data_IF_657241621753
#
_entry.id   IF_657241621753
#
_cell.length_a   1.000
_cell.length_b   1.000
_cell.length_c   1.000
_cell.angle_alpha   90.00
_cell.angle_beta   90.00
_cell.angle_gamma   90.00
#
_symmetry.space_group_name_H-M   'P 1'
#
loop_
_entity.id
_entity.type
_entity.pdbx_description
1 polymer ?
#
# COMPACT_ATOMS: atom_id res chain seq x y z
N UNK A 1 -25.76 -62.48 -24.06
CA UNK A 1 -26.08 -63.23 -22.57
C UNK A 1 -25.83 -61.70 -21.81
N UNK A 2 -27.36 -61.13 -22.21
CA UNK A 2 -28.65 -61.34 -21.07
C UNK A 2 -28.39 -60.17 -19.60
N UNK A 3 -29.39 -59.35 -19.59
CA UNK A 3 -30.34 -58.74 -18.88
C UNK A 3 -30.25 -58.85 -17.61
N UNK A 4 -29.97 -57.67 -16.81
CA UNK A 4 -31.56 -56.71 -16.94
C UNK A 4 -32.24 -57.52 -15.92
N UNK A 5 -33.04 -56.47 -15.30
CA UNK A 5 -34.15 -56.23 -14.54
C UNK A 5 -34.46 -57.03 -12.63
N UNK A 6 -35.22 -56.48 -11.80
CA UNK A 6 -35.66 -55.45 -11.28
C UNK A 6 -36.42 -55.56 -9.96
N UNK A 7 -36.63 -54.71 -9.61
CA UNK A 7 -37.66 -54.43 -8.19
C UNK A 7 -37.61 -54.91 -7.07
N UNK A 8 -38.17 -53.94 -6.29
CA UNK A 8 -39.39 -53.26 -5.51
C UNK A 8 -40.40 -54.19 -5.04
N UNK A 9 -41.03 -53.73 -3.26
CA UNK A 9 -42.17 -53.71 -2.90
C UNK A 9 -42.04 -53.54 -1.55
N UNK A 10 -42.07 -52.35 -1.00
CA UNK A 10 -43.60 -52.05 -0.51
C UNK A 10 -44.00 -52.34 1.07
N UNK A 11 -43.84 -52.25 1.85
CA UNK A 11 -44.92 -51.66 2.66
C UNK A 11 -45.16 -52.60 3.84
N UNK A 12 -46.22 -53.08 5.25
CA UNK A 12 -46.29 -51.14 5.92
C UNK A 12 -46.81 -51.66 7.71
N UNK A 13 -47.13 -50.52 8.33
CA UNK A 13 -47.92 -50.54 9.60
C UNK A 13 -47.42 -50.93 10.92
N UNK A 14 -47.25 -50.24 12.13
CA UNK A 14 -48.78 -49.17 12.61
C UNK A 14 -48.35 -48.43 13.72
N UNK A 15 -49.35 -47.56 13.82
CA UNK A 15 -49.95 -47.27 15.71
C UNK A 15 -48.89 -46.61 16.39
N UNK A 16 -49.05 -45.29 17.17
CA UNK A 16 -50.18 -44.50 17.39
C UNK A 16 -50.42 -44.62 19.13
N UNK A 17 -50.03 -43.35 19.77
CA UNK A 17 -50.85 -42.99 20.96
C UNK A 17 -50.68 -41.55 21.57
N UNK A 18 -51.83 -41.08 21.39
CA UNK A 18 -51.62 -39.72 21.75
C UNK A 18 -52.08 -39.33 23.19
N UNK A 19 -51.60 -38.32 23.80
CA UNK A 19 -52.16 -37.11 24.67
C UNK A 19 -51.18 -37.02 25.24
N UNK A 20 -50.79 -35.54 25.13
CA UNK A 20 -51.43 -34.32 26.35
C UNK A 20 -50.73 -34.15 27.23
N UNK A 21 -50.18 -33.07 27.83
CA UNK A 21 -50.32 -31.40 28.79
C UNK A 21 -49.05 -31.49 28.76
N UNK A 22 -49.20 -29.67 28.83
CA UNK A 22 -49.28 -28.31 28.80
C UNK A 22 -48.21 -28.15 29.93
N UNK A 23 -47.54 -27.36 30.72
CA UNK A 23 -47.35 -26.76 31.07
C UNK A 23 -45.65 -26.98 32.34
N UNK A 24 -44.87 -25.93 32.12
CA UNK A 24 -44.33 -25.66 33.66
C UNK A 24 -42.42 -26.22 33.72
N UNK A 25 -41.39 -25.73 32.43
CA UNK A 25 -40.59 -25.53 32.82
C UNK A 25 -39.88 -24.35 32.12
N UNK A 26 -40.30 -23.26 32.72
CA UNK A 26 -39.75 -21.36 32.15
C UNK A 26 -39.18 -20.85 34.03
N UNK A 27 -37.93 -21.53 33.98
CA UNK A 27 -37.02 -21.10 35.22
C UNK A 27 -35.81 -21.44 35.67
N UNK A 28 -34.83 -22.18 34.81
CA UNK A 28 -33.13 -21.98 35.09
C UNK A 28 -32.66 -20.94 33.80
N UNK A 29 -32.76 -20.66 33.09
CA UNK A 29 -31.85 -20.14 31.43
C UNK A 29 -31.92 -18.92 31.69
N UNK A 30 -32.37 -17.87 32.71
CA UNK A 30 -32.36 -16.40 32.78
C UNK A 30 -31.75 -15.79 33.77
N UNK A 31 -30.24 -16.23 34.84
CA UNK A 31 -29.59 -15.85 35.81
C UNK A 31 -28.14 -15.32 35.48
N UNK A 32 -27.46 -14.95 34.49
CA UNK A 32 -26.12 -15.04 34.23
C UNK A 32 -26.11 -14.13 33.42
N UNK A 33 -27.54 -13.23 32.62
CA UNK A 33 -26.93 -12.13 31.73
C UNK A 33 -27.03 -10.64 32.40
N UNK A 34 -28.02 -10.40 33.50
CA UNK A 34 -28.38 -9.25 33.99
C UNK A 34 -27.65 -8.55 35.40
N UNK A 35 -26.43 -9.35 35.54
CA UNK A 35 -25.21 -8.42 36.47
C UNK A 35 -24.30 -7.91 36.14
N UNK A 36 -23.67 -8.23 34.86
CA UNK A 36 -22.49 -7.51 33.94
C UNK A 36 -22.77 -5.99 33.39
N UNK A 37 -24.19 -5.99 33.18
CA UNK A 37 -24.35 -4.52 32.52
C UNK A 37 -24.81 -3.48 33.77
N UNK A 38 -25.30 -3.79 35.24
CA UNK A 38 -25.23 -2.09 35.83
C UNK A 38 -24.65 -1.55 36.53
N UNK A 39 -23.01 -2.25 36.62
CA UNK A 39 -21.97 -1.78 37.11
C UNK A 39 -20.95 -1.35 35.96
N UNK A 40 -21.69 -1.11 34.99
CA UNK A 40 -20.51 0.09 34.24
C UNK A 40 -21.70 1.05 33.31
N UNK A 41 -22.38 1.39 34.09
CA UNK A 41 -23.29 2.32 33.63
C UNK A 41 -23.85 3.41 34.82
N UNK A 42 -22.97 3.66 35.85
CA UNK A 42 -22.44 4.12 37.50
C UNK A 42 -21.33 4.88 37.47
N UNK A 43 -20.90 5.36 36.79
CA UNK A 43 -19.94 5.77 36.70
C UNK A 43 -19.67 6.88 35.68
N UNK A 44 -20.88 7.06 35.31
CA UNK A 44 -20.94 7.97 33.84
C UNK A 44 -22.07 9.13 34.15
N UNK A 45 -22.26 10.12 35.19
CA UNK A 45 -22.92 11.17 35.30
C UNK A 45 -22.27 12.12 36.51
N UNK A 46 -21.08 11.86 36.43
CA UNK A 46 -20.25 13.56 36.96
C UNK A 46 -18.54 13.71 35.89
N UNK A 47 -19.26 14.37 35.10
CA UNK A 47 -18.16 15.19 33.87
C UNK A 47 -18.99 15.96 32.89
N UNK A 48 -19.89 16.81 33.22
CA UNK A 48 -20.36 17.95 32.10
C UNK A 48 -19.69 19.16 32.21
N UNK A 49 -18.48 19.07 31.83
CA UNK A 49 -18.49 20.34 30.70
C UNK A 49 -16.70 20.10 30.55
N UNK A 50 -16.20 19.48 29.81
CA UNK A 50 -14.85 19.43 29.24
C UNK A 50 -15.03 18.80 27.70
N UNK A 51 -14.81 19.08 26.54
CA UNK A 51 -14.52 18.71 25.09
C UNK A 51 -15.23 17.44 24.83
N UNK A 52 -15.83 17.22 24.68
CA UNK A 52 -16.36 15.67 23.90
C UNK A 52 -15.19 15.65 22.77
N UNK A 53 -14.74 16.68 22.24
CA UNK A 53 -13.74 15.75 20.72
C UNK A 53 -12.72 15.26 21.30
N UNK A 54 -11.89 15.56 22.31
CA UNK A 54 -10.68 15.00 23.17
C UNK A 54 -10.85 13.45 23.47
N UNK A 55 -11.51 13.04 24.29
CA UNK A 55 -11.57 11.52 24.58
C UNK A 55 -11.65 10.75 23.61
N UNK A 56 -12.06 11.03 22.28
CA UNK A 56 -12.53 9.95 20.93
C UNK A 56 -10.90 9.54 20.78
N UNK A 57 -9.66 10.71 20.61
CA UNK A 57 -8.75 10.39 20.48
C UNK A 57 -7.96 9.29 21.21
N UNK A 58 -7.85 10.04 22.21
CA UNK A 58 -6.80 8.84 23.60
C UNK A 58 -7.72 7.86 23.24
N UNK A 59 -9.21 7.58 23.21
CA UNK A 59 -9.64 5.70 23.20
C UNK A 59 -9.05 5.40 21.80
N UNK A 60 -9.07 5.88 20.75
CA UNK A 60 -8.55 6.00 19.57
C UNK A 60 -7.24 5.18 19.65
N UNK A 61 -6.61 6.04 20.16
CA UNK A 61 -4.56 5.67 20.50
C UNK A 61 -4.56 4.55 21.35
N UNK A 62 -5.80 4.56 22.65
CA UNK A 62 -5.29 3.00 23.67
C UNK A 62 -5.95 2.02 23.19
N UNK A 63 -7.04 1.90 21.84
CA UNK A 63 -7.25 1.26 21.14
C UNK A 63 -6.61 0.49 20.32
N UNK A 64 -5.38 1.45 19.59
CA UNK A 64 -4.32 1.10 18.87
C UNK A 64 -3.38 0.76 19.67
N UNK A 65 -2.71 0.77 20.88
CA UNK A 65 -2.07 -0.11 22.07
C UNK A 65 -2.20 -0.87 22.33
N UNK A 66 -3.24 -1.43 21.66
CA UNK A 66 -4.35 -2.49 22.66
C UNK A 66 -3.66 -3.64 21.63
N UNK A 67 -3.64 -3.14 20.16
CA UNK A 67 -3.12 -4.35 18.96
C UNK A 67 -1.59 -4.60 19.32
N UNK A 68 -0.63 -3.88 19.91
CA UNK A 68 0.51 -3.39 19.70
C UNK A 68 1.10 -4.82 20.99
N UNK A 69 1.58 -6.17 20.22
CA UNK A 69 2.02 -6.95 20.81
C UNK A 69 3.54 -7.28 21.64
N UNK A 70 4.14 -6.15 20.69
CA UNK A 70 5.63 -6.20 21.25
C UNK A 70 5.97 -4.91 21.30
N UNK A 71 6.71 -3.89 22.38
CA UNK A 71 7.32 -2.72 22.73
C UNK A 71 8.89 -2.87 23.07
N UNK A 72 9.50 -2.98 22.34
CA UNK A 72 10.85 -3.54 23.15
C UNK A 72 11.81 -2.16 23.70
N UNK A 73 11.62 -0.91 23.71
CA UNK A 73 11.49 0.20 23.43
C UNK A 73 10.70 1.13 24.83
N UNK A 74 9.34 0.22 25.18
CA UNK A 74 8.57 0.98 26.10
C UNK A 74 8.55 2.36 25.74
N UNK A 75 8.15 2.57 24.48
CA UNK A 75 7.89 3.64 24.34
C UNK A 75 6.02 4.13 24.19
N UNK A 76 5.56 3.28 24.35
CA UNK A 76 3.91 3.20 25.00
C UNK A 76 3.63 2.97 26.54
N UNK A 77 4.82 3.38 27.12
CA UNK A 77 4.34 3.13 28.58
C UNK A 77 4.13 4.95 28.72
N UNK A 78 4.35 5.47 27.45
CA UNK A 78 4.05 7.12 27.77
C UNK A 78 2.28 7.69 27.58
N UNK A 79 1.71 6.25 27.09
CA UNK A 79 0.09 6.55 26.23
C UNK A 79 -0.24 5.68 27.77
N UNK A 80 -0.39 6.35 28.88
CA UNK A 80 -0.76 6.23 30.06
C UNK A 80 -2.59 7.08 30.60
N UNK A 81 -2.96 7.38 32.08
CA UNK A 81 -3.95 8.03 31.59
C UNK A 81 -3.46 9.18 32.56
N UNK A 82 -2.18 9.43 33.14
CA UNK A 82 -1.51 10.46 33.66
C UNK A 82 -0.89 11.31 32.95
N UNK A 83 -1.11 11.22 32.01
CA UNK A 83 -0.67 12.26 30.68
C UNK A 83 -1.44 12.92 29.92
N UNK A 84 -1.37 14.08 29.16
CA UNK A 84 -2.55 13.73 28.23
C UNK A 84 -2.23 13.80 27.09
N UNK A 85 -2.68 13.40 25.96
CA UNK A 85 -2.29 12.35 24.83
C UNK A 85 -1.61 12.85 24.07
N UNK A 86 -1.46 14.65 23.74
CA UNK A 86 -0.48 15.62 23.05
C UNK A 86 0.44 14.88 23.46
N UNK A 87 1.15 14.74 24.67
CA UNK A 87 2.57 14.48 25.40
C UNK A 87 3.04 13.16 25.30
N UNK A 88 2.05 12.24 24.42
CA UNK A 88 2.26 10.89 24.28
C UNK A 88 3.50 10.69 23.48
N UNK A 89 4.73 10.02 23.42
CA UNK A 89 5.22 9.71 22.29
C UNK A 89 5.04 9.21 21.10
N UNK A 90 5.62 10.29 20.04
CA UNK A 90 4.93 9.57 18.52
C UNK A 90 3.54 10.41 18.59
N UNK A 91 3.09 11.16 19.45
CA UNK A 91 1.76 11.89 19.30
C UNK A 91 1.89 13.40 19.33
N UNK A 92 1.08 13.90 17.87
CA UNK A 92 1.24 15.59 17.83
C UNK A 92 -0.31 15.91 17.71
N UNK A 93 -0.64 16.81 18.48
CA UNK A 93 -1.82 17.48 18.62
C UNK A 93 -1.66 19.01 17.59
N UNK A 94 -2.73 19.27 16.95
CA UNK A 94 -2.79 20.48 16.69
C UNK A 94 -2.58 21.34 17.72
N UNK A 95 -2.22 22.61 17.40
CA UNK A 95 -2.55 23.84 18.83
C UNK A 95 -3.74 24.35 18.59
N UNK A 96 -4.59 24.68 17.79
CA UNK A 96 -6.16 25.11 17.82
C UNK A 96 -7.14 24.12 18.28
N UNK A 97 -7.07 23.28 18.42
CA UNK A 97 -7.89 21.95 18.44
C UNK A 97 -7.59 21.23 19.78
N UNK A 98 -6.48 20.87 19.79
CA UNK A 98 -5.83 19.77 20.45
C UNK A 98 -6.46 18.42 20.54
N UNK A 99 -6.49 18.10 18.81
CA UNK A 99 -6.80 17.12 18.30
C UNK A 99 -5.40 16.27 17.91
N UNK A 100 -5.45 15.28 17.62
CA UNK A 100 -4.29 14.12 16.93
C UNK A 100 -3.83 14.63 15.44
N UNK A 101 -2.86 15.07 15.28
CA UNK A 101 -2.56 15.66 13.82
C UNK A 101 -1.59 14.76 13.04
N UNK A 102 -0.56 14.20 14.12
CA UNK A 102 0.40 13.47 13.44
C UNK A 102 0.52 12.24 14.55
N UNK A 103 0.88 10.69 13.68
CA UNK A 103 1.35 9.34 14.51
C UNK A 103 2.53 9.28 14.37
N UNK A 104 3.78 9.53 14.71
CA UNK A 104 4.95 8.76 13.83
C UNK A 104 5.55 8.25 15.12
N UNK A 105 5.34 6.58 14.67
CA UNK A 105 6.20 5.25 15.20
C UNK A 105 7.39 4.79 14.67
N UNK A 106 8.14 5.68 13.82
CA UNK A 106 8.89 5.00 12.71
C UNK A 106 10.61 4.29 13.91
N UNK A 107 10.81 3.09 13.32
CA UNK A 107 11.84 2.28 13.09
C UNK A 107 12.12 1.90 15.36
N UNK A 108 10.93 1.71 15.50
CA UNK A 108 11.19 1.61 17.05
C UNK A 108 10.83 -0.04 17.41
N UNK A 109 10.83 -1.12 16.77
CA UNK A 109 10.42 -2.15 16.56
C UNK A 109 9.61 -2.55 17.32
N UNK A 110 8.23 -2.22 16.96
CA UNK A 110 7.23 -2.13 17.42
C UNK A 110 6.44 -3.37 16.89
N UNK A 111 5.67 -4.46 17.40
CA UNK A 111 5.18 -5.14 16.94
C UNK A 111 3.76 -5.68 17.05
N UNK A 112 2.92 -5.76 16.16
CA UNK A 112 1.05 -5.67 16.49
C UNK A 112 0.16 -5.59 14.80
N UNK A 113 -0.66 -5.19 15.03
CA UNK A 113 -1.75 -4.74 13.57
C UNK A 113 -1.74 -3.41 13.76
N UNK A 114 -2.29 -3.13 12.88
CA UNK A 114 -3.42 -1.51 12.89
C UNK A 114 -4.68 -1.59 13.57
N UNK A 115 -4.55 -1.20 13.99
CA UNK A 115 -6.10 -0.97 14.79
C UNK A 115 -6.99 -0.11 13.63
N UNK A 116 -8.21 -0.73 13.78
CA UNK A 116 -9.57 0.08 12.86
C UNK A 116 -10.32 1.32 13.21
N UNK A 117 -9.94 1.57 15.25
CA UNK A 117 -9.75 2.46 15.29
C UNK A 117 -9.20 3.78 15.22
N UNK A 118 -7.96 3.45 14.18
CA UNK A 118 -7.41 4.81 13.37
C UNK A 118 -8.38 5.54 12.93
N UNK A 119 -9.21 4.65 12.14
CA UNK A 119 -10.51 5.96 11.92
C UNK A 119 -11.19 6.68 12.41
N UNK A 120 -10.85 6.94 13.69
CA UNK A 120 -11.71 7.76 14.92
C UNK A 120 -10.87 8.80 14.46
N UNK A 121 -9.43 8.85 14.56
CA UNK A 121 -8.66 10.17 14.12
C UNK A 121 -8.70 10.80 13.36
N UNK A 122 -10.09 11.99 12.89
CA UNK A 122 -10.33 12.73 11.98
C UNK A 122 -9.74 13.75 11.39
N UNK A 123 -8.62 14.37 12.46
CA UNK A 123 -7.62 15.20 12.34
C UNK A 123 -6.10 15.02 11.66
N UNK A 124 -6.09 13.61 11.49
CA UNK A 124 -4.67 13.29 11.14
C UNK A 124 -4.29 13.75 9.86
N UNK A 125 -3.29 14.15 10.18
CA UNK A 125 -2.50 14.16 8.61
C UNK A 125 -1.63 13.72 8.24
N UNK A 126 -1.00 13.12 9.15
CA UNK A 126 0.60 12.25 9.47
C UNK A 126 0.39 10.86 9.46
N UNK A 127 0.19 9.53 9.22
CA UNK A 127 0.60 8.56 9.90
C UNK A 127 2.03 8.06 9.11
N UNK A 128 3.34 7.24 10.49
CA UNK A 128 4.31 7.02 9.83
C UNK A 128 4.52 5.78 10.46
N UNK A 129 4.58 4.81 10.55
CA UNK A 129 4.78 3.12 11.15
C UNK A 129 6.01 2.36 10.68
N UNK A 130 6.94 3.48 9.92
CA UNK A 130 7.52 2.88 8.95
C UNK A 130 8.46 2.04 10.07
N UNK A 131 9.50 1.37 8.95
CA UNK A 131 10.37 0.25 10.00
C UNK A 131 9.81 -0.44 11.51
N UNK A 132 9.15 -1.63 11.14
CA UNK A 132 8.09 -2.05 12.17
C UNK A 132 8.38 -3.35 11.99
N UNK A 133 7.69 -4.37 12.86
CA UNK A 133 7.01 -5.47 12.70
C UNK A 133 5.45 -5.47 12.67
N UNK A 134 5.09 -5.05 12.21
CA UNK A 134 3.34 -4.44 12.14
C UNK A 134 3.41 -5.46 10.95
N UNK A 135 1.84 -6.15 11.31
CA UNK A 135 1.06 -7.53 10.34
C UNK A 135 -0.53 -7.42 10.01
N UNK A 136 -0.52 -8.10 9.58
CA UNK A 136 -2.42 -8.32 9.55
C UNK A 136 -2.42 -7.06 8.18
N UNK A 137 -4.14 -7.15 7.60
CA UNK A 137 -4.16 -6.46 7.08
C UNK A 137 -4.34 -5.04 7.08
N UNK A 138 -4.54 -4.19 6.77
CA UNK A 138 -4.26 -2.51 6.60
C UNK A 138 -6.08 -2.54 6.63
N UNK A 139 -6.43 -2.06 7.78
CA UNK A 139 -8.35 -1.34 7.75
C UNK A 139 -8.99 -0.86 6.39
N UNK A 140 -8.39 -0.73 5.40
CA UNK A 140 -9.30 -0.21 4.28
C UNK A 140 -10.40 0.15 4.67
N UNK A 141 -11.60 -0.25 5.19
CA UNK A 141 -13.04 0.39 5.26
C UNK A 141 -13.17 1.97 5.61
N UNK A 142 -11.67 1.90 7.27
CA UNK A 142 -11.60 2.96 7.85
C UNK A 142 -11.07 4.36 7.19
N UNK A 143 -10.31 3.89 6.86
CA UNK A 143 -9.59 5.21 5.95
C UNK A 143 -10.11 5.96 5.05
N UNK A 144 -11.13 6.07 4.67
CA UNK A 144 -11.97 7.37 3.95
C UNK A 144 -12.67 7.93 4.94
N UNK A 145 -12.59 7.85 6.72
CA UNK A 145 -12.78 8.71 7.57
C UNK A 145 -11.28 9.29 8.01
N UNK A 146 -10.42 9.26 7.57
CA UNK A 146 -9.38 10.21 7.40
C UNK A 146 -9.42 11.25 6.53
N UNK A 147 -10.50 12.05 6.41
CA UNK A 147 -10.48 12.96 5.27
C UNK A 147 -9.41 14.16 5.35
N UNK A 148 -8.25 14.20 6.34
CA UNK A 148 -7.20 15.35 6.36
C UNK A 148 -6.22 14.64 6.15
N UNK A 149 -5.96 13.42 5.99
CA UNK A 149 -4.65 12.24 5.49
C UNK A 149 -3.97 13.03 4.49
N UNK A 150 -2.76 13.41 4.91
CA UNK A 150 -1.41 13.64 3.65
C UNK A 150 -0.71 12.89 3.56
N UNK A 151 0.07 12.11 4.46
CA UNK A 151 1.21 10.92 4.15
C UNK A 151 0.78 9.89 5.10
N UNK A 152 1.01 8.25 3.91
CA UNK A 152 0.55 7.57 4.98
C UNK A 152 1.55 6.18 4.55
N UNK A 153 2.32 6.63 5.58
CA UNK A 153 3.21 5.49 5.59
C UNK A 153 3.62 4.52 6.66
N UNK A 154 3.48 3.37 5.81
CA UNK A 154 3.89 2.02 6.69
C UNK A 154 4.51 1.06 5.96
N UNK A 155 5.65 1.41 5.51
CA UNK A 155 6.86 0.98 4.30
C UNK A 155 7.75 0.07 5.32
N UNK A 156 7.71 -0.92 5.23
CA UNK A 156 9.15 -1.94 5.71
C UNK A 156 8.47 -2.35 7.11
N UNK A 157 7.45 -3.25 6.82
CA UNK A 157 6.87 -4.39 7.68
C UNK A 157 6.29 -5.82 7.04
N UNK A 158 5.34 -6.07 7.84
CA UNK A 158 4.46 -7.73 7.34
C UNK A 158 3.13 -7.19 7.05
N UNK A 159 2.95 -5.48 6.75
CA UNK A 159 1.22 -6.07 6.64
C UNK A 159 0.95 -7.03 4.97
N UNK A 160 -0.27 -7.96 5.25
CA UNK A 160 -0.86 -8.53 4.38
C UNK A 160 -2.18 -8.00 3.81
N UNK A 161 -2.76 -8.79 2.63
CA UNK A 161 -4.08 -8.29 1.83
C UNK A 161 -3.76 -7.44 1.05
N UNK A 162 -4.97 -6.64 0.44
CA UNK A 162 -4.97 -6.38 -0.94
C UNK A 162 -4.38 -5.24 -0.72
N UNK A 163 -4.53 -3.50 -1.58
CA UNK A 163 -4.27 -2.40 -1.60
C UNK A 163 -5.16 -1.86 -0.94
N UNK A 164 -4.92 -0.88 -0.14
CA UNK A 164 -6.21 -0.47 0.50
C UNK A 164 -6.19 1.18 -0.92
N UNK A 165 -7.66 1.37 -1.07
CA UNK A 165 -7.85 2.32 -1.95
C UNK A 165 -9.09 3.31 -1.53
N UNK A 166 -9.64 3.34 -0.42
CA UNK A 166 -10.52 4.47 0.43
C UNK A 166 -9.38 5.67 1.09
N UNK A 167 -8.91 6.33 0.33
CA UNK A 167 -7.90 7.11 1.06
C UNK A 167 -8.53 8.38 0.51
N UNK A 168 -8.13 9.64 1.86
CA UNK A 168 -8.71 10.95 1.47
C UNK A 168 -7.84 11.90 -0.25
N UNK A 169 -8.43 12.26 -0.43
CA UNK A 169 -8.06 12.75 -1.73
C UNK A 169 -7.54 14.08 -1.47
N UNK A 170 -6.89 14.23 -0.36
CA UNK A 170 -5.75 15.02 0.14
C UNK A 170 -4.42 14.28 0.12
N UNK A 171 -4.68 13.43 -0.01
CA UNK A 171 -3.68 12.11 0.12
C UNK A 171 -1.84 12.64 -0.74
N UNK A 172 -0.96 12.97 -0.14
CA UNK A 172 0.10 13.48 -1.26
C UNK A 172 0.88 12.43 -1.40
N UNK A 173 1.06 11.46 -0.14
CA UNK A 173 2.09 10.62 0.16
C UNK A 173 2.07 8.65 1.14
N UNK A 174 1.83 8.02 -0.44
CA UNK A 174 1.39 6.63 0.08
C UNK A 174 3.12 5.99 -0.14
N UNK A 175 3.45 5.68 1.40
CA UNK A 175 4.29 4.33 1.18
C UNK A 175 4.32 3.46 1.99
N UNK A 176 4.05 2.46 0.86
CA UNK A 176 3.44 0.81 1.70
C UNK A 176 4.75 -0.51 1.36
N UNK A 177 5.97 0.20 0.53
CA UNK A 177 6.70 -0.65 0.01
C UNK A 177 7.66 -1.72 1.31
N UNK A 178 8.13 -2.66 1.30
CA UNK A 178 8.89 -3.50 1.71
C UNK A 178 7.47 -4.13 2.67
N UNK A 179 6.48 -4.70 2.05
CA UNK A 179 5.46 -5.74 2.58
C UNK A 179 5.00 -6.93 2.12
N UNK A 180 3.73 -7.90 2.51
CA UNK A 180 3.71 -8.64 1.70
C UNK A 180 1.62 -8.54 1.44
N UNK A 181 2.01 -7.10 0.71
CA UNK A 181 0.56 -6.67 0.33
C UNK A 181 0.54 -7.59 -1.13
N UNK A 182 -0.48 -7.72 -1.75
CA UNK A 182 -1.52 -8.58 -2.97
C UNK A 182 -1.94 -8.21 -4.04
N UNK A 183 -2.56 -8.75 -4.91
CA UNK A 183 -3.80 -8.49 -5.22
C UNK A 183 -3.00 -7.35 -6.68
N UNK A 184 -4.33 -7.12 -7.62
CA UNK A 184 -3.91 -5.87 -8.63
C UNK A 184 -3.52 -4.31 -7.95
N UNK A 185 -2.86 -3.67 -8.47
CA UNK A 185 -3.32 -2.22 -8.43
C UNK A 185 -4.72 -2.16 -8.16
N UNK A 186 -5.32 -1.25 -7.42
CA UNK A 186 -6.51 -0.69 -7.32
C UNK A 186 -6.81 0.59 -8.18
N UNK A 187 -7.65 0.71 -9.22
CA UNK A 187 -7.84 2.06 -10.28
C UNK A 187 -8.56 3.10 -9.34
N UNK A 188 -9.03 2.57 -8.40
CA UNK A 188 -9.59 3.83 -7.38
C UNK A 188 -8.53 4.52 -6.97
N UNK A 189 -7.67 4.26 -6.79
CA UNK A 189 -5.84 4.83 -6.26
C UNK A 189 -5.58 5.90 -7.17
N UNK A 190 -5.89 6.02 -8.53
CA UNK A 190 -5.83 6.65 -9.86
C UNK A 190 -6.86 7.93 -9.57
N UNK A 191 -7.54 8.27 -8.78
CA UNK A 191 -8.47 9.21 -8.30
C UNK A 191 -7.73 10.40 -7.27
N UNK A 192 -6.42 9.63 -6.77
CA UNK A 192 -6.25 11.17 -5.59
C UNK A 192 -4.80 12.04 -6.47
N UNK A 193 -5.96 12.73 -6.81
CA UNK A 193 -5.28 14.24 -7.61
C UNK A 193 -4.10 14.66 -7.38
N UNK A 194 -3.65 14.70 -5.90
CA UNK A 194 -2.80 15.64 -4.93
C UNK A 194 -1.61 14.52 -4.77
N UNK A 195 -1.68 13.56 -5.50
CA UNK A 195 -0.85 12.00 -5.04
C UNK A 195 0.87 12.74 -5.50
N UNK A 196 1.67 12.68 -4.72
CA UNK A 196 2.84 13.52 -5.28
C UNK A 196 4.10 11.72 -5.74
N UNK A 197 4.04 11.23 -4.17
CA UNK A 197 4.78 10.33 -4.21
C UNK A 197 4.15 8.53 -3.89
N UNK A 198 4.38 7.46 -4.60
CA UNK A 198 3.75 6.55 -4.46
C UNK A 198 4.78 5.27 -4.58
N UNK A 199 4.96 4.51 -3.11
CA UNK A 199 6.58 3.97 -3.03
C UNK A 199 5.30 2.58 -2.55
N UNK A 200 5.54 1.64 -3.48
CA UNK A 200 4.51 0.29 -3.17
C UNK A 200 5.60 -1.02 -3.67
N UNK A 201 7.09 -0.56 -3.74
CA UNK A 201 8.12 -1.51 -3.89
C UNK A 201 8.00 -2.91 -2.92
N UNK A 202 8.59 -3.75 -3.52
CA UNK A 202 8.93 -4.85 -2.35
C UNK A 202 7.78 -5.54 -2.26
N UNK A 203 6.55 -5.64 -2.89
CA UNK A 203 5.33 -6.19 -2.62
C UNK A 203 5.25 -7.45 -3.67
N UNK A 204 3.60 -8.32 -3.19
CA UNK A 204 3.79 -9.60 -4.18
C UNK A 204 2.17 -9.35 -4.97
N UNK A 205 2.21 -7.60 -5.60
CA UNK A 205 1.40 -7.03 -6.55
C UNK A 205 1.26 -8.13 -8.23
N UNK A 206 0.10 -8.08 -8.19
CA UNK A 206 -0.18 -8.70 -9.39
C UNK A 206 -0.81 -7.88 -10.81
N UNK A 207 -0.96 -8.46 -11.71
CA UNK A 207 -1.81 -7.59 -12.95
C UNK A 207 -1.02 -6.49 -13.89
N UNK A 208 -1.90 -6.02 -14.41
CA UNK A 208 -1.19 -4.61 -15.28
C UNK A 208 -1.50 -3.64 -14.59
N UNK A 209 0.07 -2.41 -14.95
CA UNK A 209 -0.38 -0.94 -15.00
C UNK A 209 -1.83 -0.60 -15.57
N UNK A 210 -3.16 0.09 -14.74
CA UNK A 210 -4.23 0.60 -15.01
C UNK A 210 -3.99 1.82 -16.06
N UNK A 211 -4.56 2.18 -17.23
CA UNK A 211 -4.46 3.49 -17.82
C UNK A 211 -4.21 4.76 -17.08
N UNK A 212 -5.23 4.27 -16.08
CA UNK A 212 -5.74 5.43 -15.47
C UNK A 212 -4.90 5.73 -14.15
N UNK A 213 -3.79 5.50 -14.31
CA UNK A 213 -2.34 5.68 -13.58
C UNK A 213 -2.25 7.20 -14.32
N UNK A 214 -1.84 7.46 -15.36
CA UNK A 214 -1.73 8.86 -16.41
C UNK A 214 -2.09 9.83 -15.85
N UNK A 215 -3.54 9.45 -14.92
CA UNK A 215 -4.68 10.75 -14.60
C UNK A 215 -3.94 11.29 -13.01
N UNK A 216 -2.78 10.81 -12.74
CA UNK A 216 -2.49 11.22 -11.05
C UNK A 216 -1.27 12.15 -11.67
N UNK A 217 -1.66 13.66 -12.66
CA UNK A 217 -1.04 14.46 -13.02
C UNK A 217 0.12 15.38 -12.02
N UNK A 218 -0.03 14.87 -10.62
CA UNK A 218 0.70 15.53 -9.57
C UNK A 218 2.20 14.62 -8.94
N UNK A 219 2.22 12.93 -9.92
CA UNK A 219 2.50 12.67 -9.14
C UNK A 219 4.20 12.68 -9.74
N UNK A 220 5.26 12.34 -9.03
CA UNK A 220 6.82 13.23 -8.86
C UNK A 220 7.60 11.88 -8.51
N UNK A 221 7.13 10.57 -7.66
CA UNK A 221 8.17 9.19 -7.28
C UNK A 221 6.86 8.55 -7.65
N UNK A 222 7.35 7.25 -8.29
CA UNK A 222 6.69 6.15 -8.21
C UNK A 222 7.83 5.42 -8.03
N UNK A 223 7.44 4.21 -7.05
CA UNK A 223 8.63 3.16 -7.28
C UNK A 223 7.76 1.57 -6.58
N UNK A 224 7.45 1.07 -8.00
CA UNK A 224 6.65 -0.09 -7.78
C UNK A 224 7.61 -1.62 -8.25
N UNK A 225 9.08 -1.26 -8.38
CA UNK A 225 10.12 -2.02 -8.42
C UNK A 225 9.68 -3.57 -6.69
N UNK A 226 10.22 -4.39 -7.73
CA UNK A 226 10.23 -5.89 -6.95
C UNK A 226 8.59 -5.94 -6.81
N UNK A 227 7.63 -6.53 -7.67
CA UNK A 227 6.54 -6.73 -7.57
C UNK A 227 6.61 -8.16 -8.61
N UNK A 228 5.29 -8.34 -9.40
CA UNK A 228 5.09 -9.24 -9.97
C UNK A 228 3.73 -8.87 -10.84
N UNK A 229 4.14 -7.14 -11.34
CA UNK A 229 3.30 -7.13 -12.25
C UNK A 229 3.69 -7.01 -13.37
N UNK A 230 2.26 -7.59 -14.18
CA UNK A 230 3.09 -7.67 -15.87
C UNK A 230 2.02 -6.58 -17.33
N UNK A 231 2.40 -7.30 -18.44
CA UNK A 231 1.48 -6.92 -19.19
C UNK A 231 2.54 -5.54 -19.73
N UNK A 232 2.18 -4.77 -20.75
CA UNK A 232 3.00 -3.53 -20.77
C UNK A 232 3.11 -2.10 -19.91
N UNK A 233 3.77 -1.82 -20.17
CA UNK A 233 3.70 -0.15 -19.64
C UNK A 233 2.76 0.72 -20.35
N UNK A 234 1.66 1.31 -19.94
CA UNK A 234 0.20 1.77 -20.30
C UNK A 234 0.92 3.33 -21.43
N UNK A 235 0.21 3.61 -22.19
CA UNK A 235 1.20 4.83 -22.87
C UNK A 235 0.31 6.29 -22.05
N UNK A 236 -0.22 6.03 -20.84
CA UNK A 236 -0.92 6.86 -20.07
C UNK A 236 0.26 7.41 -19.56
N UNK A 237 1.54 6.95 -19.17
CA UNK A 237 2.24 7.23 -18.31
C UNK A 237 2.86 8.34 -18.46
N UNK A 238 2.84 9.21 -20.30
CA UNK A 238 3.49 9.92 -20.39
C UNK A 238 3.02 11.26 -20.77
N UNK A 239 1.65 11.06 -19.45
CA UNK A 239 0.47 11.99 -19.07
C UNK A 239 0.98 12.76 -17.51
N UNK A 240 2.39 12.11 -17.14
CA UNK A 240 2.69 12.32 -15.96
C UNK A 240 4.03 13.44 -16.05
N UNK A 241 3.59 14.26 -16.46
CA UNK A 241 4.38 15.73 -16.52
C UNK A 241 5.46 16.07 -15.24
N UNK A 242 5.01 15.59 -14.27
CA UNK A 242 5.85 16.19 -13.36
C UNK A 242 6.82 15.33 -12.64
N UNK A 243 6.70 13.90 -13.43
CA UNK A 243 7.19 12.46 -12.91
C UNK A 243 8.93 12.68 -13.19
N UNK A 244 9.51 13.02 -11.49
CA UNK A 244 10.75 13.09 -11.65
C UNK A 244 11.71 11.64 -12.10
N UNK A 245 10.67 10.52 -11.31
CA UNK A 245 11.60 9.30 -10.71
C UNK A 245 10.50 8.23 -10.80
N UNK A 246 10.70 7.00 -12.04
CA UNK A 246 9.85 5.91 -12.15
C UNK A 246 11.22 4.51 -12.19
N UNK A 247 10.90 4.24 -11.03
CA UNK A 247 11.30 2.82 -11.20
C UNK A 247 9.71 1.75 -11.18
N UNK A 248 10.50 0.64 -11.85
CA UNK A 248 9.71 -0.72 -12.17
C UNK A 248 10.51 -1.82 -12.37
N UNK A 249 11.78 -1.61 -11.79
CA UNK A 249 12.60 -2.94 -11.37
C UNK A 249 12.05 -4.13 -11.20
N UNK A 250 12.67 -5.18 -11.51
CA UNK A 250 12.33 -6.72 -10.96
C UNK A 250 10.95 -6.96 -10.86
N UNK A 251 10.28 -7.08 -11.77
CA UNK A 251 8.68 -7.10 -12.32
C UNK A 251 8.72 -7.98 -13.47
N UNK A 252 7.54 -8.81 -14.23
CA UNK A 252 7.13 -9.59 -15.03
C UNK A 252 6.30 -8.15 -16.40
N UNK A 253 7.02 -7.09 -16.37
CA UNK A 253 6.40 -6.15 -17.57
C UNK A 253 6.97 -6.88 -19.09
N UNK A 254 6.25 -7.00 -19.87
CA UNK A 254 6.47 -7.47 -21.44
C UNK A 254 5.94 -6.08 -22.18
N UNK A 255 6.46 -6.44 -23.57
CA UNK A 255 6.09 -5.82 -24.71
C UNK A 255 6.92 -4.76 -24.98
N UNK A 256 6.46 -3.68 -25.67
CA UNK A 256 7.69 -2.60 -26.39
C UNK A 256 7.13 -1.35 -24.60
N UNK A 257 8.67 -0.63 -24.73
CA UNK A 257 7.93 1.05 -24.47
C UNK A 257 6.81 1.80 -25.01
N UNK A 258 5.97 2.32 -24.44
CA UNK A 258 5.08 3.16 -25.16
C UNK A 258 5.62 4.72 -25.59
N UNK A 259 5.91 4.65 -26.75
CA UNK A 259 6.51 6.15 -27.22
C UNK A 259 6.30 7.24 -26.42
N UNK A 260 5.71 7.22 -25.45
CA UNK A 260 5.22 8.16 -24.57
C UNK A 260 6.21 8.55 -22.98
N UNK A 261 6.71 7.61 -23.06
CA UNK A 261 7.78 7.46 -21.83
C UNK A 261 8.78 8.39 -21.94
N UNK A 262 9.10 8.41 -23.09
CA UNK A 262 10.34 9.31 -23.78
C UNK A 262 9.78 10.49 -23.64
N UNK A 263 8.54 11.51 -23.42
CA UNK A 263 8.22 12.42 -23.44
C UNK A 263 7.99 12.90 -22.08
N UNK A 264 8.87 12.26 -20.97
CA UNK A 264 8.62 12.82 -19.58
C UNK A 264 9.94 13.49 -19.18
N UNK A 265 10.04 14.51 -19.52
CA UNK A 265 10.81 16.08 -19.51
C UNK A 265 11.43 16.01 -18.39
N UNK A 266 10.87 15.56 -17.29
CA UNK A 266 11.41 15.97 -15.86
C UNK A 266 11.96 14.58 -15.02
N UNK A 267 11.87 13.48 -16.14
CA UNK A 267 12.57 12.65 -15.67
C UNK A 267 14.02 12.13 -15.21
N UNK A 268 14.79 11.76 -14.15
CA UNK A 268 15.84 11.95 -14.38
C UNK A 268 16.30 10.35 -13.56
N UNK A 269 15.78 9.87 -13.43
CA UNK A 269 15.78 8.27 -13.20
C UNK A 269 14.43 7.50 -13.91
N UNK A 270 14.80 6.31 -14.43
CA UNK A 270 13.89 5.04 -15.32
C UNK A 270 14.69 4.09 -15.12
N UNK A 271 14.02 3.32 -13.86
CA UNK A 271 14.26 1.68 -13.62
C UNK A 271 13.48 0.87 -14.62
N UNK A 272 14.11 -0.17 -15.45
CA UNK A 272 13.30 -1.28 -15.74
C UNK A 272 13.97 -2.40 -15.45
N UNK A 273 15.22 -2.43 -15.04
CA UNK A 273 15.97 -3.94 -15.20
C UNK A 273 15.20 -5.27 -14.22
N UNK A 274 15.34 -5.64 -15.11
CA UNK A 274 14.88 -7.18 -14.94
C UNK A 274 13.25 -7.51 -14.98
N UNK A 275 13.03 -7.59 -16.07
CA UNK A 275 11.79 -7.22 -16.75
C UNK A 275 12.10 -8.29 -18.15
N UNK A 276 10.95 -8.40 -18.59
CA UNK A 276 10.49 -9.08 -20.24
C UNK A 276 10.65 -8.19 -20.89
N UNK A 277 11.05 -7.07 -21.36
CA UNK A 277 10.84 -6.05 -22.61
C UNK A 277 11.41 -6.47 -23.57
N UNK A 278 10.67 -6.31 -24.60
CA UNK A 278 11.33 -6.51 -26.11
C UNK A 278 11.12 -5.26 -26.83
N UNK A 279 12.46 -4.51 -26.87
CA UNK A 279 12.49 -3.15 -27.34
C UNK A 279 13.56 -2.67 -28.36
N UNK A 280 13.43 -1.86 -29.11
CA UNK A 280 14.62 -1.41 -29.35
C UNK A 280 14.82 -0.02 -29.08
N UNK A 281 15.86 1.11 -28.63
CA UNK A 281 15.87 2.27 -28.17
C UNK A 281 15.97 3.06 -29.53
N UNK A 282 15.02 3.94 -29.66
CA UNK A 282 15.06 4.75 -30.63
C UNK A 282 16.11 5.84 -30.67
N UNK A 283 16.64 5.87 -31.83
CA UNK A 283 17.93 6.52 -32.65
C UNK A 283 18.18 7.71 -32.11
N UNK A 284 16.86 8.53 -31.54
CA UNK A 284 17.20 9.88 -30.96
C UNK A 284 16.86 9.87 -29.58
N UNK A 285 17.01 9.29 -29.04
CA UNK A 285 16.47 8.94 -27.51
C UNK A 285 17.54 10.01 -26.40
N UNK A 286 19.11 10.52 -26.83
CA UNK A 286 19.64 11.00 -25.87
C UNK A 286 18.98 12.51 -25.61
N UNK A 287 18.49 13.46 -27.30
CA UNK A 287 18.55 15.01 -27.22
C UNK A 287 17.19 15.12 -27.31
N UNK A 288 15.99 14.24 -27.79
CA UNK A 288 14.76 14.79 -28.04
C UNK A 288 13.80 14.20 -26.80
N UNK A 289 14.28 13.40 -26.34
CA UNK A 289 13.27 12.08 -25.50
C UNK A 289 13.23 12.44 -23.70
N UNK A 290 14.35 12.21 -23.56
CA UNK A 290 14.73 12.49 -22.22
C UNK A 290 16.01 13.51 -21.26
N UNK A 291 15.64 14.87 -22.08
CA UNK A 291 16.58 15.51 -21.64
C UNK A 291 17.50 15.90 -20.24
N UNK A 292 17.09 15.79 -19.21
CA UNK A 292 17.54 15.81 -17.91
C UNK A 292 17.61 14.15 -17.20
N UNK A 293 17.57 13.21 -18.44
CA UNK A 293 17.98 11.72 -17.55
C UNK A 293 19.57 11.58 -17.04
N UNK A 294 19.59 11.55 -15.79
CA UNK A 294 20.70 11.47 -15.18
C UNK A 294 20.67 9.78 -14.65
N UNK A 295 19.97 8.91 -14.88
CA UNK A 295 20.09 7.14 -14.25
C UNK A 295 19.27 6.49 -15.30
N UNK A 296 19.47 5.37 -15.97
CA UNK A 296 18.91 4.55 -16.93
C UNK A 296 19.60 3.20 -16.10
N UNK A 297 18.25 2.18 -16.16
CA UNK A 297 18.74 0.92 -15.52
C UNK A 297 17.85 0.45 -16.49
N UNK A 298 17.97 -0.41 -17.67
CA UNK A 298 17.28 -1.42 -18.59
C UNK A 298 18.17 -2.49 -18.88
N UNK A 299 19.04 -3.33 -17.73
CA UNK A 299 19.60 -4.49 -17.98
C UNK A 299 18.56 -5.49 -17.53
N UNK A 300 18.83 -6.81 -18.16
CA UNK A 300 18.09 -7.95 -17.86
C UNK A 300 16.56 -7.85 -18.68
N UNK A 301 17.21 -7.61 -19.91
CA UNK A 301 15.53 -7.66 -20.37
C UNK A 301 16.09 -8.20 -22.29
N UNK A 302 15.29 -7.85 -22.77
CA UNK A 302 15.03 -8.70 -24.41
C UNK A 302 15.68 -6.87 -25.39
N UNK A 303 16.04 -6.24 -24.74
CA UNK A 303 16.35 -4.95 -25.76
C UNK A 303 17.32 -5.66 -27.26
N UNK A 304 17.36 -4.69 -28.28
CA UNK A 304 18.01 -5.32 -29.16
C UNK A 304 18.22 -4.07 -30.18
N UNK A 305 19.37 -4.65 -31.26
CA UNK A 305 19.35 -3.57 -32.00
C UNK A 305 20.87 -2.73 -31.48
N UNK A 306 21.86 -1.89 -32.24
CA UNK A 306 22.26 -0.77 -31.98
C UNK A 306 22.07 0.29 -30.96
N UNK A 307 23.16 0.33 -29.98
CA UNK A 307 22.80 1.34 -29.04
C UNK A 307 22.73 2.72 -30.22
N UNK A 308 22.09 3.79 -29.47
CA UNK A 308 22.09 5.10 -30.18
C UNK A 308 22.95 5.97 -30.07
N UNK A 309 23.39 6.27 -30.81
CA UNK A 309 25.09 7.51 -30.73
C UNK A 309 24.51 8.44 -29.70
N UNK A 310 23.02 8.85 -30.18
CA UNK A 310 22.70 9.78 -29.14
C UNK A 310 22.64 9.89 -27.39
N UNK A 311 22.53 8.75 -27.10
CA UNK A 311 22.35 7.97 -26.18
C UNK A 311 23.60 8.61 -25.07
N UNK A 312 24.74 8.47 -25.69
CA UNK A 312 26.11 8.61 -25.15
C UNK A 312 26.20 10.27 -25.00
N UNK A 313 25.17 11.09 -26.06
CA UNK A 313 25.42 12.23 -26.29
C UNK A 313 24.32 13.04 -24.78
N UNK A 314 23.88 12.22 -23.89
CA UNK A 314 23.26 13.14 -22.84
C UNK A 314 24.05 13.70 -21.85
N UNK A 315 24.33 15.02 -21.51
CA UNK A 315 25.49 14.62 -20.62
C UNK A 315 24.75 15.24 -19.06
N UNK A 316 23.57 14.96 -18.71
CA UNK A 316 23.38 14.54 -17.32
C UNK A 316 23.50 13.32 -16.84
N UNK A 317 23.64 12.06 -18.07
CA UNK A 317 23.71 10.82 -17.49
C UNK A 317 24.90 10.38 -16.48
N UNK A 318 24.66 10.25 -15.53
CA UNK A 318 25.31 9.81 -14.29
C UNK A 318 25.78 8.01 -14.12
N UNK A 319 24.40 7.31 -14.50
CA UNK A 319 24.62 6.04 -14.13
C UNK A 319 23.66 5.37 -15.80
N UNK A 320 24.04 4.55 -15.93
CA UNK A 320 23.69 3.22 -17.27
C UNK A 320 24.25 2.27 -17.35
N UNK A 321 23.22 0.97 -16.97
CA UNK A 321 22.77 -0.26 -17.27
C UNK A 321 22.22 -0.90 -18.38
N UNK A 322 22.87 -1.60 -19.08
CA UNK A 322 22.56 -1.86 -19.76
C UNK A 322 22.74 -3.58 -20.07
N UNK A 323 23.41 -4.08 -18.72
CA UNK A 323 23.85 -5.64 -18.90
C UNK A 323 22.66 -6.84 -19.21
N UNK A 324 22.92 -7.90 -19.94
CA UNK A 324 22.47 -9.16 -20.11
C UNK A 324 21.01 -8.30 -21.01
N UNK A 325 20.84 -8.06 -22.36
CA UNK A 325 19.86 -7.59 -23.64
C UNK A 325 20.83 -8.30 -24.39
N UNK A 326 19.89 -7.75 -25.41
CA UNK A 326 20.88 -8.32 -26.84
C UNK A 326 20.75 -7.26 -27.49
N UNK A 327 21.68 -6.16 -27.31
CA UNK A 327 22.18 -5.16 -28.31
C UNK A 327 23.12 -5.42 -28.81
N UNK A 328 23.55 -4.84 -29.99
CA UNK A 328 24.50 -5.08 -30.75
C UNK A 328 25.10 -3.98 -31.20
N UNK A 329 26.17 -3.95 -32.34
CA UNK A 329 27.16 -2.82 -32.27
C UNK A 329 28.35 -2.51 -31.16
N UNK A 330 28.92 -1.28 -31.54
CA UNK A 330 29.93 -0.84 -30.76
C UNK A 330 29.67 -0.15 -29.86
N UNK A 331 30.34 0.11 -28.54
CA UNK A 331 30.16 1.05 -27.46
C UNK A 331 31.45 1.97 -27.89
N UNK A 332 31.35 3.36 -28.50
CA UNK A 332 32.17 4.50 -28.39
C UNK A 332 33.13 4.42 -27.23
N UNK A 333 34.38 4.37 -27.55
CA UNK A 333 35.70 4.81 -27.05
C UNK A 333 35.96 5.73 -25.81
N UNK A 334 34.97 6.50 -26.35
CA UNK A 334 35.06 7.69 -24.79
C UNK A 334 34.20 7.46 -23.44
N UNK A 335 33.73 5.69 -23.74
CA UNK A 335 32.84 5.19 -22.75
C UNK A 335 33.92 3.81 -22.19
N UNK A 336 34.71 3.26 -22.72
CA UNK A 336 35.44 2.44 -22.13
C UNK A 336 36.57 2.52 -21.02
N UNK A 337 36.26 3.65 -20.45
CA UNK A 337 37.10 4.21 -20.00
C UNK A 337 36.22 4.80 -18.18
N UNK A 338 35.00 4.67 -17.84
CA UNK A 338 34.18 4.84 -17.21
C UNK A 338 34.42 3.72 -16.30
N UNK A 339 35.46 4.19 -15.43
CA UNK A 339 35.08 3.49 -14.11
C UNK A 339 33.39 2.82 -13.03
N UNK A 340 32.76 3.37 -13.64
CA UNK A 340 31.30 3.62 -12.65
C UNK A 340 30.53 2.69 -13.88
N UNK A 341 30.25 2.39 -14.93
CA UNK A 341 29.74 1.04 -15.54
C UNK A 341 30.17 -0.02 -15.01
N UNK A 342 28.80 -1.03 -14.82
CA UNK A 342 28.90 -2.25 -14.57
C UNK A 342 28.45 -2.90 -15.82
N UNK A 343 28.97 -2.58 -16.96
CA UNK A 343 29.03 -3.25 -18.16
C UNK A 343 28.89 -4.95 -18.27
#
# INVERSE_FOLDING_TARGET
MKESLFLTSLEPQTDSLANSDTGHFGSVFNMIEHKASKSFMAECEALTTTSAGNHTDQLALLAFKSQISHDPLRLLDSWNTTLHFCQWQGVTCGRRHQRVVKLVLKSYGLAGSLSPYIGNLSFLHTIDLQNNSFYGEIPSKVLGRLFRLRIFALGNNSFTGELPSNFSHNLETLSLGGNKLSGPFPKQLCTLQNLKILRLWSNNLTGSLPYALGNLSSLQFIDLSSNILGGGIPDSIGQLKSLDFLSLDENMLSSKLPPSIYNLSSLWTLGLTKNQIVDRLPSDTGRTFLPNLRELFIGENHFFGPLPPSLFNISTLEMLELSRNGFTGQVPDIWETCKNFKC
#
